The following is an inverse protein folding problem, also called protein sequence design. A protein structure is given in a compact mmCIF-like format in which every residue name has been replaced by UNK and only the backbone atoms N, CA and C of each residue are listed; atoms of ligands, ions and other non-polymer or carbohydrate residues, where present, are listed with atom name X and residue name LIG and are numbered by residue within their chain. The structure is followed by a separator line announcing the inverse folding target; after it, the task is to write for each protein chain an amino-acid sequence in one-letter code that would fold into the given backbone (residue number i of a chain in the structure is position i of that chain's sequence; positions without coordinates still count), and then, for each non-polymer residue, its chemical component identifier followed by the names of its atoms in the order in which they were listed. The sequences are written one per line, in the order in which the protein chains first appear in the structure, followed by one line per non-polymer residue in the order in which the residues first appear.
data_IF_840338387561
#
_entry.id   IF_840338387561
#
_cell.length_a   1.000
_cell.length_b   1.000
_cell.length_c   1.000
_cell.angle_alpha   90.00
_cell.angle_beta   90.00
_cell.angle_gamma   90.00
#
_symmetry.space_group_name_H-M   'P 1'
#
loop_
_entity.id
_entity.type
_entity.pdbx_description
1 polymer ?
#
# COMPACT_ATOMS: atom_id res chain seq x y z
N UNK A 1 -15.11 9.07 -11.34
CA UNK A 1 -13.59 8.98 -10.73
C UNK A 1 -13.08 9.79 -10.40
N UNK A 2 -12.36 9.93 -8.85
CA UNK A 2 -11.67 11.36 -8.99
C UNK A 2 -10.87 11.06 -8.90
N UNK A 3 -9.43 11.89 -9.73
CA UNK A 3 -8.09 11.58 -10.21
C UNK A 3 -7.41 11.02 -8.88
N UNK A 4 -7.57 11.11 -7.13
CA UNK A 4 -7.27 9.77 -6.56
C UNK A 4 -7.97 7.99 -6.58
N UNK A 5 -8.41 7.96 -7.70
CA UNK A 5 -9.04 6.36 -7.76
C UNK A 5 -7.58 5.56 -8.38
N UNK A 6 -6.91 6.42 -9.74
CA UNK A 6 -6.17 5.58 -10.37
C UNK A 6 -4.41 5.93 -9.70
N UNK A 7 -4.42 6.53 -8.54
CA UNK A 7 -3.03 6.52 -7.96
C UNK A 7 -3.53 5.75 -6.67
N UNK A 8 -4.29 5.75 -6.17
CA UNK A 8 -4.51 4.45 -5.32
C UNK A 8 -4.32 3.29 -5.53
N UNK A 9 -5.47 2.92 -6.71
CA UNK A 9 -5.00 1.96 -7.71
C UNK A 9 -3.64 1.39 -7.88
N UNK A 10 -2.49 2.45 -8.35
CA UNK A 10 -0.95 2.38 -8.62
C UNK A 10 -0.46 1.64 -7.05
N UNK A 11 -1.00 2.57 -6.18
CA UNK A 11 -0.15 2.64 -5.28
C UNK A 11 -0.26 1.21 -4.33
N UNK A 12 -1.75 0.73 -4.31
CA UNK A 12 -1.83 -0.80 -4.03
C UNK A 12 -1.03 -2.00 -5.12
N UNK A 13 -1.12 -2.03 -6.07
CA UNK A 13 -0.54 -2.82 -7.02
C UNK A 13 0.86 -2.85 -6.86
N UNK A 14 1.76 -1.85 -6.52
CA UNK A 14 2.54 -1.75 -6.50
C UNK A 14 3.49 -2.44 -5.04
N UNK A 15 2.52 -1.81 -3.64
CA UNK A 15 2.89 -2.37 -2.55
C UNK A 15 2.67 -4.29 -2.43
N UNK A 16 1.62 -4.51 -3.59
CA UNK A 16 1.46 -5.98 -3.41
C UNK A 16 2.84 -6.48 -4.36
N UNK A 17 3.07 -6.42 -5.06
CA UNK A 17 4.83 -6.81 -5.53
C UNK A 17 5.50 -6.50 -4.91
N UNK A 18 5.22 -6.11 -3.44
CA UNK A 18 6.14 -5.98 -2.40
C UNK A 18 7.77 -4.99 -2.52
N UNK A 19 7.53 -3.83 -3.60
CA UNK A 19 8.10 -3.08 -4.37
C UNK A 19 7.60 -1.81 -2.52
N UNK A 20 9.32 -1.17 -2.35
CA UNK A 20 9.24 -0.88 -1.25
C UNK A 20 8.44 0.22 -0.97
N UNK A 21 8.27 0.41 0.47
CA UNK A 21 7.23 2.30 0.87
C UNK A 21 8.15 3.31 0.36
N UNK A 22 9.53 3.53 0.11
CA UNK A 22 10.07 4.34 -0.40
C UNK A 22 10.22 4.53 -2.08
N UNK A 23 10.20 3.95 -2.68
CA UNK A 23 10.26 3.41 -4.12
C UNK A 23 8.53 4.19 -4.85
N UNK A 24 7.72 3.64 -4.04
CA UNK A 24 6.31 4.01 -4.19
C UNK A 24 6.20 5.55 -3.79
N UNK A 25 6.89 5.97 -2.51
CA UNK A 25 6.71 7.59 -2.41
C UNK A 25 7.26 7.90 -3.19
N UNK A 26 8.60 7.93 -4.03
CA UNK A 26 9.19 8.99 -4.91
C UNK A 26 8.27 8.78 -6.27
N UNK A 27 7.43 7.62 -6.57
CA UNK A 27 6.50 7.16 -8.28
C UNK A 27 5.66 7.87 -8.07
N UNK A 28 4.89 8.34 -7.01
CA UNK A 28 3.59 8.75 -6.67
C UNK A 28 3.76 10.07 -6.22
N UNK A 29 4.25 10.60 -5.84
CA UNK A 29 4.60 11.81 -5.29
C UNK A 29 3.44 11.93 -3.42
N UNK A 30 3.76 10.83 -3.24
CA UNK A 30 3.07 10.96 -1.90
C UNK A 30 3.84 10.33 -0.49
N UNK A 31 3.77 10.91 0.37
CA UNK A 31 4.98 10.31 2.08
C UNK A 31 4.56 9.11 2.54
N UNK A 32 5.93 8.57 2.66
CA UNK A 32 5.85 6.87 3.11
C UNK A 32 4.98 7.23 4.19
N UNK A 33 4.61 7.88 5.47
CA UNK A 33 3.56 7.96 5.93
C UNK A 33 2.72 7.79 5.59
N UNK A 34 1.89 8.10 5.12
CA UNK A 34 0.77 7.84 3.82
C UNK A 34 0.40 6.76 3.45
N UNK A 35 1.48 6.50 2.85
CA UNK A 35 1.44 4.96 2.26
C UNK A 35 1.77 3.88 3.24
N UNK A 36 2.41 4.18 4.73
CA UNK A 36 2.55 3.36 5.83
C UNK A 36 1.38 3.08 6.54
N UNK A 37 0.35 4.55 6.70
CA UNK A 37 -1.17 4.51 7.23
C UNK A 37 -2.10 3.95 6.13
N UNK A 38 -2.45 4.43 5.31
CA UNK A 38 -3.42 4.58 4.09
C UNK A 38 -3.28 3.14 3.67
N UNK A 39 -2.06 2.88 2.95
CA UNK A 39 -2.28 1.52 2.49
C UNK A 39 -1.67 0.17 2.54
N UNK A 40 -0.79 0.54 4.05
CA UNK A 40 -0.27 -1.16 4.80
C UNK A 40 -1.02 -2.11 4.83
N UNK A 41 -2.37 -1.41 4.91
CA UNK A 41 -3.66 -2.29 4.92
C UNK A 41 -3.65 -3.84 3.78
N UNK A 42 -2.99 -2.91 3.01
CA UNK A 42 -3.04 -3.77 1.61
C UNK A 42 -1.78 -4.72 1.34
N UNK A 43 -0.99 -4.55 2.18
CA UNK A 43 0.38 -5.73 1.72
C UNK A 43 -0.45 -7.23 2.44
N UNK A 44 0.14 -8.26 1.34
CA UNK A 44 -0.73 -9.35 1.96
C UNK A 44 -0.17 -10.30 2.63
N UNK A 45 0.76 -9.87 3.06
CA UNK A 45 1.45 -10.61 4.33
C UNK A 45 0.91 -10.01 5.77
N UNK A 46 1.05 -8.43 5.81
CA UNK A 46 0.24 -7.98 7.08
C UNK A 46 -1.22 -8.55 7.37
N UNK A 47 -1.62 -8.67 5.99
CA UNK A 47 -3.43 -9.03 5.86
C UNK A 47 -3.30 -10.99 6.48
N UNK A 48 -2.23 -11.76 6.18
CA UNK A 48 -2.19 -12.84 6.34
C UNK A 48 -2.08 -12.86 7.67
N UNK A 49 -0.64 -12.26 8.11
CA UNK A 49 -0.73 -12.40 9.90
C UNK A 49 -1.61 -12.13 10.84
N UNK A 50 -2.49 -10.56 10.43
CA UNK A 50 -3.43 -10.63 10.93
C UNK A 50 -4.70 -11.78 11.36
N UNK A 51 -5.06 -12.37 9.82
CA UNK A 51 -5.78 -13.43 9.72
C UNK A 51 -5.45 -14.88 10.99
N UNK A 52 -3.98 -14.95 10.44
CA UNK A 52 -3.91 -16.13 11.70
C UNK A 52 -3.84 -15.95 12.89
N UNK A 53 -3.35 -14.50 13.21
CA UNK A 53 -3.92 -14.09 15.01
C UNK A 53 -5.13 -14.55 15.33
N UNK A 54 -6.05 -14.85 14.31
CA UNK A 54 -7.78 -14.76 14.73
C UNK A 54 -8.22 -16.24 14.85
N UNK A 55 -7.10 -17.44 14.57
CA UNK A 55 -7.51 -18.98 14.40
C UNK A 55 -6.90 -19.80 15.18
#
# INVERSE_FOLDING_TARGET
MTIHTPKHTSITHMLRRSVSIWDVAGATDTSPETIRKGYGKHIPEAQKAAMTALA
#
